data_IF_029531848226
#
_entry.id   IF_029531848226
#
_cell.length_a   1.000
_cell.length_b   1.000
_cell.length_c   1.000
_cell.angle_alpha   90.00
_cell.angle_beta   90.00
_cell.angle_gamma   90.00
#
_symmetry.space_group_name_H-M   'P 1'
#
loop_
_entity.id
_entity.type
_entity.pdbx_description
1 polymer ?
#
# COMPACT_ATOMS: atom_id res chain seq x y z
N UNK A 1 -38.61 24.38 11.47
CA UNK A 1 -37.56 24.03 10.42
C UNK A 1 -37.26 22.82 9.85
N UNK A 2 -37.32 22.40 8.69
CA UNK A 2 -37.28 21.19 8.22
C UNK A 2 -35.86 20.89 7.83
N UNK A 3 -35.78 19.58 8.39
CA UNK A 3 -34.02 18.71 8.32
C UNK A 3 -33.68 18.99 7.36
N UNK A 4 -34.12 18.90 6.08
CA UNK A 4 -34.04 18.76 4.61
C UNK A 4 -33.37 19.64 4.56
N UNK A 5 -33.64 21.58 4.49
CA UNK A 5 -33.53 22.45 4.37
C UNK A 5 -31.81 22.81 5.01
N UNK A 6 -31.96 22.08 6.67
CA UNK A 6 -30.27 22.41 7.07
C UNK A 6 -29.39 21.58 6.78
N UNK A 7 -29.82 20.25 6.00
CA UNK A 7 -28.76 19.36 4.79
C UNK A 7 -28.54 20.17 3.69
N UNK A 8 -29.37 20.81 3.23
CA UNK A 8 -29.10 21.44 2.41
C UNK A 8 -28.33 22.39 2.12
N UNK A 9 -28.28 23.06 2.98
CA UNK A 9 -27.57 24.36 3.23
C UNK A 9 -26.12 24.34 3.96
N UNK A 10 -26.19 22.60 4.74
CA UNK A 10 -24.40 22.29 5.01
C UNK A 10 -23.65 21.72 4.13
N UNK A 11 -24.38 21.16 2.96
CA UNK A 11 -23.80 20.22 1.74
C UNK A 11 -23.48 21.34 0.94
N UNK A 12 -24.48 22.54 1.21
CA UNK A 12 -23.95 23.99 -0.04
C UNK A 12 -22.41 24.37 0.65
N UNK A 13 -22.51 24.03 1.85
CA UNK A 13 -20.95 24.86 2.28
C UNK A 13 -19.86 24.33 2.68
N UNK A 14 -20.35 22.62 2.30
CA UNK A 14 -19.33 22.12 3.00
C UNK A 14 -18.23 21.67 1.23
N UNK A 15 -16.56 21.11 2.12
CA UNK A 15 -15.89 21.52 0.84
C UNK A 15 -15.90 20.40 0.03
N UNK A 16 -15.53 20.24 -1.62
CA UNK A 16 -15.85 19.43 -2.27
C UNK A 16 -14.79 18.50 -1.91
N UNK A 17 -15.10 16.93 -2.50
CA UNK A 17 -14.49 15.86 -2.04
C UNK A 17 -13.08 15.98 -2.95
N UNK A 18 -12.04 16.09 -2.40
CA UNK A 18 -10.69 15.66 -2.87
C UNK A 18 -9.83 14.71 -2.41
N UNK A 19 -9.64 13.69 -3.99
CA UNK A 19 -9.24 12.41 -3.90
C UNK A 19 -7.80 12.73 -3.11
N UNK A 20 -7.34 11.93 -2.18
CA UNK A 20 -5.81 11.82 -1.75
C UNK A 20 -5.19 11.36 -3.32
N UNK A 21 -5.21 10.81 -4.09
CA UNK A 21 -4.69 10.35 -4.75
C UNK A 21 -5.48 9.97 -6.12
N UNK A 22 -5.20 11.24 -7.28
CA UNK A 22 -6.22 11.09 -8.37
C UNK A 22 -5.90 9.88 -9.18
N UNK A 23 -6.80 9.88 -9.94
CA UNK A 23 -7.03 8.34 -10.92
C UNK A 23 -6.12 7.91 -11.43
N UNK A 24 -5.82 9.52 -12.58
CA UNK A 24 -5.04 9.33 -13.60
C UNK A 24 -3.22 8.94 -12.99
N UNK A 25 -2.96 9.09 -11.59
CA UNK A 25 -1.41 8.69 -10.85
C UNK A 25 -1.50 7.33 -10.81
N UNK A 26 -2.84 6.78 -10.28
CA UNK A 26 -2.73 5.66 -9.54
C UNK A 26 -2.38 4.25 -10.64
N UNK A 27 -2.40 4.14 -11.85
CA UNK A 27 -1.47 3.12 -12.32
C UNK A 27 -0.21 3.26 -12.37
N UNK A 28 0.30 4.61 -12.76
CA UNK A 28 1.62 5.01 -12.58
C UNK A 28 2.34 4.39 -10.85
N UNK A 29 1.17 4.59 -9.61
CA UNK A 29 2.10 4.53 -8.23
C UNK A 29 1.62 2.79 -7.91
N UNK A 30 0.69 1.75 -8.72
CA UNK A 30 0.90 0.43 -8.94
C UNK A 30 1.65 -0.26 -9.06
N UNK A 31 2.49 0.22 -10.40
CA UNK A 31 3.15 -0.31 -10.82
C UNK A 31 5.16 -0.28 -10.09
N UNK A 32 4.66 1.20 -9.70
CA UNK A 32 6.23 1.18 -8.77
C UNK A 32 5.79 0.84 -7.83
N UNK A 33 4.58 0.60 -6.52
CA UNK A 33 4.78 -0.21 -5.58
C UNK A 33 5.21 -1.64 -5.65
N UNK A 34 4.16 -2.42 -6.82
CA UNK A 34 4.49 -3.40 -7.40
C UNK A 34 5.83 -3.97 -7.48
N UNK A 35 6.91 -3.21 -8.12
CA UNK A 35 8.34 -3.51 -8.68
C UNK A 35 9.00 -3.53 -7.78
N UNK A 36 8.39 -2.34 -6.67
CA UNK A 36 9.44 -2.25 -5.03
C UNK A 36 9.34 -3.59 -3.95
N UNK A 37 7.94 -4.15 -4.44
CA UNK A 37 7.75 -5.67 -3.45
C UNK A 37 8.52 -6.94 -4.44
N UNK A 38 8.63 -6.64 -5.32
CA UNK A 38 9.17 -7.56 -6.15
C UNK A 38 10.58 -7.95 -5.94
N UNK A 39 11.19 -6.23 -5.15
CA UNK A 39 12.38 -6.28 -5.01
C UNK A 39 12.60 -7.05 -3.54
N UNK A 40 11.86 -6.56 -2.43
CA UNK A 40 12.25 -6.73 -1.23
C UNK A 40 11.49 -8.50 -1.18
N UNK A 41 10.60 -8.96 -1.99
CA UNK A 41 10.82 -10.45 -2.33
C UNK A 41 11.83 -11.02 -2.76
N UNK A 42 12.61 -10.69 -3.66
CA UNK A 42 13.83 -10.82 -4.24
C UNK A 42 14.75 -10.85 -3.24
N UNK A 43 15.25 -9.97 -2.29
CA UNK A 43 15.70 -9.97 -0.83
C UNK A 43 15.94 -10.83 0.17
N UNK A 44 14.56 -11.22 0.05
CA UNK A 44 14.12 -11.93 1.14
C UNK A 44 14.53 -13.41 0.89
N UNK A 45 14.73 -13.97 -0.35
CA UNK A 45 15.70 -14.79 -1.09
C UNK A 45 16.93 -14.93 -0.78
N UNK A 46 17.48 -13.58 -0.91
CA UNK A 46 18.53 -13.69 -0.49
C UNK A 46 19.58 -13.82 0.97
N UNK A 47 18.21 -13.63 2.09
CA UNK A 47 18.81 -13.96 3.46
C UNK A 47 19.24 -15.71 3.29
N UNK A 48 20.82 -15.37 4.05
CA UNK A 48 21.26 -16.88 4.21
C UNK A 48 20.69 -17.95 5.41
N UNK A 49 20.07 -18.51 4.80
CA UNK A 49 19.01 -19.74 5.24
C UNK A 49 19.74 -20.76 6.79
N UNK A 50 21.25 -20.75 6.30
CA UNK A 50 22.14 -21.10 8.00
C UNK A 50 22.67 -20.66 8.47
N UNK A 51 22.37 -20.23 9.78
CA UNK A 51 23.25 -19.60 10.84
C UNK A 51 24.19 -20.03 11.36
N UNK A 52 25.44 -19.93 11.79
CA UNK A 52 26.50 -20.52 12.96
C UNK A 52 26.20 -20.03 13.97
N UNK A 53 25.98 -18.95 14.53
CA UNK A 53 25.43 -18.40 15.67
C UNK A 53 24.03 -18.11 15.84
N UNK A 54 24.06 -18.33 16.97
CA UNK A 54 22.17 -17.57 17.80
C UNK A 54 22.20 -16.36 17.43
N UNK A 55 23.53 -14.89 17.54
CA UNK A 55 23.37 -13.65 17.36
C UNK A 55 22.89 -13.57 15.49
N UNK A 56 23.45 -14.35 14.77
CA UNK A 56 23.65 -14.47 13.26
C UNK A 56 21.65 -14.86 12.91
N UNK A 57 21.70 -15.99 13.65
CA UNK A 57 20.11 -16.26 13.23
C UNK A 57 19.20 -15.73 13.77
N UNK A 58 19.20 -14.76 14.63
CA UNK A 58 17.65 -13.60 15.22
C UNK A 58 18.41 -12.91 13.74
N UNK A 59 19.32 -12.06 13.48
CA UNK A 59 19.47 -10.92 12.55
C UNK A 59 19.60 -11.51 11.37
N UNK A 60 19.42 -12.55 10.92
CA UNK A 60 18.18 -13.16 9.99
C UNK A 60 16.95 -13.21 10.00
N UNK A 61 16.55 -13.62 10.69
CA UNK A 61 14.84 -13.59 11.26
C UNK A 61 14.43 -12.18 11.17
N UNK A 62 15.19 -11.24 11.87
CA UNK A 62 14.72 -9.97 11.83
C UNK A 62 14.41 -9.28 10.19
N UNK A 63 15.83 -9.70 9.66
CA UNK A 63 15.62 -9.17 8.22
C UNK A 63 15.00 -9.71 7.17
N UNK A 64 14.55 -11.20 7.76
CA UNK A 64 13.25 -11.74 6.94
C UNK A 64 11.83 -11.28 7.19
N UNK A 65 11.72 -10.93 8.24
CA UNK A 65 10.46 -10.19 9.07
C UNK A 65 9.86 -9.24 8.20
N UNK A 66 11.67 -7.97 8.23
CA UNK A 66 11.20 -6.77 7.72
C UNK A 66 10.82 -6.55 6.67
N UNK A 67 11.86 -7.49 5.44
CA UNK A 67 11.37 -7.30 3.97
C UNK A 67 9.97 -8.07 3.75
N UNK A 68 9.80 -8.97 4.72
CA UNK A 68 8.38 -9.70 4.13
C UNK A 68 6.93 -8.53 4.45
N UNK A 69 7.45 -7.70 5.68
CA UNK A 69 6.34 -7.07 5.90
C UNK A 69 6.57 -5.32 4.80
N UNK A 70 7.57 -5.12 4.61
CA UNK A 70 7.70 -3.83 3.48
C UNK A 70 7.29 -4.57 2.47
N UNK A 71 7.31 -5.83 1.99
CA UNK A 71 6.86 -6.49 0.73
C UNK A 71 5.05 -6.46 0.41
N UNK A 72 4.63 -7.32 1.81
CA UNK A 72 3.56 -7.42 1.77
C UNK A 72 2.91 -6.05 2.07
N UNK A 73 3.13 -4.86 2.27
CA UNK A 73 2.59 -3.34 2.21
C UNK A 73 2.50 -3.36 1.09
N UNK A 74 3.75 -3.15 0.68
CA UNK A 74 3.58 -2.54 -1.00
C UNK A 74 3.17 -3.14 -2.07
N UNK A 75 3.19 -4.43 -1.69
CA UNK A 75 2.08 -5.55 -2.57
C UNK A 75 0.81 -5.02 -2.37
N UNK A 76 -0.01 -4.98 -0.86
CA UNK A 76 -1.05 -4.48 -0.48
C UNK A 76 -1.41 -3.07 -1.44
N UNK A 77 -0.81 -1.78 -1.25
CA UNK A 77 -0.88 -0.94 -1.76
C UNK A 77 -1.25 -0.80 -3.15
N UNK A 78 0.13 -1.63 -3.84
CA UNK A 78 -0.12 -1.86 -5.14
C UNK A 78 -1.40 -2.49 -5.83
N UNK A 79 -1.56 -3.73 -5.40
CA UNK A 79 -2.42 -3.95 -5.67
C UNK A 79 -4.11 -3.72 -5.74
N UNK A 80 -4.01 -2.66 -4.90
CA UNK A 80 -5.20 -1.46 -4.64
C UNK A 80 -5.52 -0.60 -5.58
N UNK A 81 -4.20 -0.16 -6.06
CA UNK A 81 -3.88 0.97 -7.34
C UNK A 81 -4.32 0.04 -7.79
N UNK A 82 -3.90 -1.07 -8.79
CA UNK A 82 -4.20 -1.41 -10.04
C UNK A 82 -5.70 -2.11 -10.07
N UNK A 83 -6.18 -2.58 -8.62
CA UNK A 83 -7.51 -2.72 -9.04
C UNK A 83 -8.44 -1.11 -9.32
N UNK A 84 -8.19 -0.35 -9.11
CA UNK A 84 -8.70 0.95 -8.78
C UNK A 84 -8.43 1.60 -10.37
N UNK A 85 -7.14 1.63 -11.17
CA UNK A 85 -6.86 1.47 -12.42
C UNK A 85 -7.75 0.80 -13.62
N UNK A 86 -7.70 -0.58 -13.21
CA UNK A 86 -8.37 -1.26 -14.18
C UNK A 86 -10.21 -0.87 -14.09
N UNK A 87 -10.24 0.02 -13.41
CA UNK A 87 -12.51 0.31 -13.33
C UNK A 87 -12.52 -0.54 -12.72
N UNK A 88 -12.25 -1.34 -11.45
CA UNK A 88 -13.24 -2.59 -10.65
C UNK A 88 -13.48 -1.68 -9.30
N UNK A 89 -12.75 -0.64 -9.29
CA UNK A 89 -12.89 0.28 -7.73
C UNK A 89 -13.44 -0.53 -6.63
N UNK A 90 -12.55 -0.61 -5.80
CA UNK A 90 -12.15 -1.04 -4.51
C UNK A 90 -12.25 -0.27 -3.31
#
# INVERSE_FOLDING_TARGET
MNSYSNLVSEYASAQTFHSAVPLANQQFMAVVCLLLAVVFVFLNFLIPKTSSTLASSIANNAQYIVYSFLASGLFGIGAIFLSNSVGVYA
#
